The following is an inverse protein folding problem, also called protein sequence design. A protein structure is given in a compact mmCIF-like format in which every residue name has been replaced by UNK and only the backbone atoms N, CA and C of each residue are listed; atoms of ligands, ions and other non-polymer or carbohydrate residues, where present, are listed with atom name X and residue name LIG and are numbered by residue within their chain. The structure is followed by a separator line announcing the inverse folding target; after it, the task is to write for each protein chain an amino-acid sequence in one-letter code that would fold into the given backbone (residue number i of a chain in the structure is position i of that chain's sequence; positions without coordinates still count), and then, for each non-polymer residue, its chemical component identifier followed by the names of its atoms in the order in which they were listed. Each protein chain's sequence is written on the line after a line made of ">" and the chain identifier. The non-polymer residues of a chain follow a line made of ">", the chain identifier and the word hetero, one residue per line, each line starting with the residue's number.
data_IF_191782563412
#
_entry.id   IF_191782563412
#
_cell.length_a   1.000
_cell.length_b   1.000
_cell.length_c   1.000
_cell.angle_alpha   90.00
_cell.angle_beta   90.00
_cell.angle_gamma   90.00
#
_symmetry.space_group_name_H-M   'P 1'
#
loop_
_entity.id
_entity.type
_entity.pdbx_description
1 polymer ?
#
# COMPACT_ATOMS: atom_id res chain seq x y z
N UNK A 1 -4.79 13.93 9.37
CA UNK A 1 -4.42 15.24 8.45
C UNK A 1 -3.53 14.73 6.97
N UNK A 2 -4.16 15.55 6.17
CA UNK A 2 -3.30 15.15 5.03
C UNK A 2 -1.67 15.74 4.69
N UNK A 3 -0.98 16.33 5.14
CA UNK A 3 0.25 16.73 5.79
C UNK A 3 0.93 15.72 6.81
N UNK A 4 0.41 14.40 7.55
CA UNK A 4 1.29 13.72 7.92
C UNK A 4 1.98 12.96 7.28
N UNK A 5 3.30 12.79 7.38
CA UNK A 5 4.36 11.80 7.07
C UNK A 5 3.74 10.56 7.58
N UNK A 6 3.65 9.21 6.62
CA UNK A 6 2.92 7.98 6.89
C UNK A 6 4.19 6.94 6.76
N UNK A 7 4.52 6.04 7.70
CA UNK A 7 5.48 5.04 7.30
C UNK A 7 5.11 3.89 7.16
N UNK A 8 5.36 3.19 6.08
CA UNK A 8 5.31 2.00 5.46
C UNK A 8 6.05 1.11 5.02
N UNK A 9 5.98 -0.24 5.17
CA UNK A 9 7.13 -1.10 4.23
C UNK A 9 6.72 -1.21 2.62
N UNK A 10 8.01 -0.95 1.68
CA UNK A 10 7.75 -1.35 0.26
C UNK A 10 8.07 -3.10 0.31
N UNK A 11 6.69 -2.90 -0.45
CA UNK A 11 6.30 -4.37 -0.63
C UNK A 11 6.45 -4.91 -2.48
N UNK A 12 5.91 -3.76 -3.52
CA UNK A 12 6.66 -3.91 -4.50
C UNK A 12 6.96 -2.65 -5.26
N UNK A 13 7.77 -2.92 -6.33
CA UNK A 13 8.93 -2.16 -7.55
C UNK A 13 8.10 -1.86 -8.90
N UNK A 14 8.70 -0.92 -9.25
CA UNK A 14 8.48 -0.32 -10.76
C UNK A 14 8.50 -2.05 -11.49
N UNK A 15 7.63 -2.00 -12.37
CA UNK A 15 7.75 -3.19 -13.44
C UNK A 15 6.77 -4.45 -12.59
N UNK A 16 7.28 -4.11 -12.02
CA UNK A 16 6.10 -5.53 -10.88
C UNK A 16 4.31 -5.28 -10.83
N UNK A 17 3.64 -6.26 -10.71
CA UNK A 17 2.58 -6.55 -10.91
C UNK A 17 1.29 -6.25 -10.18
N UNK A 18 0.40 -5.09 -9.91
CA UNK A 18 -0.47 -5.23 -8.75
C UNK A 18 -1.70 -5.34 -9.03
N UNK A 19 -2.63 -5.75 -7.97
CA UNK A 19 -3.73 -6.12 -8.65
C UNK A 19 -4.61 -5.65 -7.35
N UNK A 20 -5.62 -5.48 -7.61
CA UNK A 20 -7.03 -4.98 -6.53
C UNK A 20 -7.92 -5.24 -7.28
N UNK A 21 -8.60 -6.65 -6.48
CA UNK A 21 -9.95 -7.57 -7.13
C UNK A 21 -10.94 -7.18 -5.86
N UNK A 22 -11.91 -7.05 -5.77
CA UNK A 22 -13.33 -7.15 -4.58
C UNK A 22 -12.19 -7.13 -3.25
N UNK A 23 -11.73 -7.32 -2.27
CA UNK A 23 -11.52 -7.42 -0.74
C UNK A 23 -9.64 -7.46 -0.98
N UNK A 24 -9.78 -8.51 -2.37
CA UNK A 24 -7.67 -8.80 -2.42
C UNK A 24 -6.96 -7.83 -3.08
N UNK A 25 -5.73 -8.03 -2.40
CA UNK A 25 -4.73 -7.46 -3.37
C UNK A 25 -3.92 -8.85 -3.82
N UNK A 26 -3.22 -8.47 -4.75
CA UNK A 26 -2.45 -9.64 -5.15
C UNK A 26 -1.20 -8.93 -6.01
N UNK A 27 0.09 -9.05 -5.34
CA UNK A 27 1.10 -8.82 -6.25
C UNK A 27 2.14 -10.09 -6.20
N UNK A 28 2.33 -10.25 -7.89
CA UNK A 28 3.24 -11.69 -8.07
C UNK A 28 2.16 -13.21 -7.85
N UNK A 29 0.99 -12.55 -8.21
CA UNK A 29 0.14 -14.10 -7.97
C UNK A 29 -0.19 -14.39 -6.41
N UNK A 30 0.09 -14.07 -5.62
CA UNK A 30 -0.03 -14.27 -3.86
C UNK A 30 -0.77 -12.66 -3.64
N UNK A 31 -1.74 -13.53 -2.86
CA UNK A 31 -2.68 -12.74 -2.05
C UNK A 31 -1.83 -12.07 -0.82
N UNK A 32 -1.52 -10.67 -0.89
CA UNK A 32 -0.70 -10.14 -0.04
C UNK A 32 -1.16 -9.18 1.59
N UNK A 33 -2.25 -8.53 0.89
CA UNK A 33 -3.46 -8.10 1.54
C UNK A 33 -5.00 -8.60 1.36
N UNK A 34 -5.68 -7.93 2.45
CA UNK A 34 -7.44 -7.90 2.06
C UNK A 34 -7.72 -7.31 2.87
N UNK A 35 -8.55 -5.94 1.91
CA UNK A 35 -9.37 -4.60 2.23
C UNK A 35 -10.56 -5.14 3.43
N UNK A 36 -10.83 -3.96 4.00
CA UNK A 36 -11.86 -3.84 5.24
C UNK A 36 -12.56 -2.58 4.61
N UNK A 37 -14.13 -2.88 4.13
CA UNK A 37 -15.44 -1.79 3.88
C UNK A 37 -14.84 -0.50 4.36
N UNK A 38 -14.70 -0.71 5.68
CA UNK A 38 -14.86 0.52 6.94
C UNK A 38 -13.54 0.43 7.49
N UNK A 39 -13.29 1.62 8.35
CA UNK A 39 -12.50 1.85 9.71
C UNK A 39 -13.03 1.47 10.69
N UNK A 40 -12.70 1.89 12.11
CA UNK A 40 -13.16 1.82 12.94
C UNK A 40 -13.77 2.27 13.57
N UNK A 41 -14.33 3.51 13.10
CA UNK A 41 -15.52 4.15 13.25
C UNK A 41 -16.62 4.50 12.76
N UNK A 42 -16.46 3.48 11.72
CA UNK A 42 -17.42 2.91 10.24
C UNK A 42 -17.32 3.69 8.71
N UNK A 43 -16.39 4.84 9.00
CA UNK A 43 -16.38 5.66 7.91
C UNK A 43 -15.74 4.50 6.68
N UNK A 44 -16.35 4.73 5.14
CA UNK A 44 -16.24 4.41 4.21
C UNK A 44 -14.65 4.32 3.43
N UNK A 45 -13.55 3.06 3.38
CA UNK A 45 -12.37 3.33 2.88
C UNK A 45 -12.26 3.84 1.75
N UNK A 46 -11.16 4.61 1.23
CA UNK A 46 -10.98 4.70 -0.42
C UNK A 46 -10.72 3.41 -0.90
N UNK A 47 -11.42 2.98 -2.47
CA UNK A 47 -11.30 1.89 -2.82
C UNK A 47 -11.19 2.25 -4.52
N UNK A 48 -9.97 1.47 -4.76
CA UNK A 48 -9.37 1.26 -6.23
C UNK A 48 -9.29 -0.18 -6.83
N UNK A 49 -9.52 -0.07 -8.15
CA UNK A 49 -9.56 -1.23 -8.78
C UNK A 49 -8.82 -1.48 -9.95
N UNK A 50 -7.79 -2.01 -10.66
CA UNK A 50 -7.18 -2.59 -11.59
C UNK A 50 -6.38 -3.96 -11.21
N UNK A 51 -5.52 -4.29 -12.55
CA UNK A 51 -4.35 -5.01 -12.00
C UNK A 51 -3.25 -4.68 -13.42
N UNK A 52 -1.78 -4.44 -13.17
CA UNK A 52 -1.31 -3.42 -13.95
C UNK A 52 0.11 -3.97 -13.42
N UNK A 53 1.68 -3.66 -14.19
CA UNK A 53 2.09 -3.57 -13.81
C UNK A 53 2.67 -1.58 -13.54
N UNK A 54 3.52 -1.80 -11.96
CA UNK A 54 3.70 -0.69 -11.56
C UNK A 54 4.84 0.32 -12.54
N UNK A 55 4.60 1.79 -12.93
CA UNK A 55 4.97 2.26 -13.89
C UNK A 55 6.22 2.83 -13.35
N UNK A 56 7.28 2.89 -14.05
CA UNK A 56 9.11 3.48 -13.31
C UNK A 56 8.95 4.26 -11.75
N UNK A 57 7.80 5.22 -11.89
CA UNK A 57 8.15 6.08 -10.88
C UNK A 57 6.82 5.69 -9.60
N UNK A 58 6.77 4.18 -9.44
CA UNK A 58 5.51 4.16 -8.96
C UNK A 58 6.17 2.51 -8.20
N UNK A 59 5.51 2.68 -6.46
CA UNK A 59 5.83 2.20 -5.48
C UNK A 59 4.41 1.39 -5.06
N UNK A 60 4.42 -0.03 -4.54
CA UNK A 60 3.25 -0.24 -3.79
C UNK A 60 3.96 -0.36 -2.23
N UNK A 61 2.85 0.09 -1.23
CA UNK A 61 3.60 0.54 0.68
C UNK A 61 2.71 -0.22 1.11
N UNK A 62 2.60 -1.13 1.98
CA UNK A 62 2.13 -1.58 2.69
C UNK A 62 2.55 -2.21 3.85
N UNK A 63 1.59 -2.46 4.81
CA UNK A 63 2.25 -3.24 5.73
C UNK A 63 1.46 -4.72 6.39
N UNK A 64 2.27 -5.75 5.77
CA UNK A 64 1.42 -6.69 5.99
C UNK A 64 0.33 -7.26 6.67
N UNK A 65 1.28 -7.30 8.43
CA UNK A 65 1.22 -7.87 9.95
C UNK A 65 -0.03 -6.57 10.27
N UNK A 66 -0.58 -5.41 9.32
CA UNK A 66 -1.63 -4.26 9.90
C UNK A 66 -2.17 -4.81 9.34
N UNK A 67 -3.61 -5.58 9.33
CA UNK A 67 -4.76 -5.77 8.46
C UNK A 67 -5.81 -4.50 8.59
N UNK A 68 -5.22 -3.38 9.27
CA UNK A 68 -5.96 -2.27 9.49
C UNK A 68 -5.53 -1.57 9.18
N UNK A 69 -4.57 -1.01 8.88
CA UNK A 69 -3.01 -0.25 8.08
C UNK A 69 -3.88 0.69 7.29
N UNK A 70 -3.76 1.76 7.45
CA UNK A 70 -3.95 2.57 5.94
C UNK A 70 -3.27 2.64 5.22
N UNK A 71 -2.84 2.06 3.57
CA UNK A 71 -2.09 2.12 3.07
C UNK A 71 -2.01 1.95 1.62
N UNK A 72 -1.01 1.41 0.55
CA UNK A 72 -1.30 0.98 -1.16
C UNK A 72 -2.86 0.19 -0.67
N UNK A 73 -2.98 -0.66 0.03
CA UNK A 73 -4.48 -1.01 -0.36
C UNK A 73 -5.62 -0.16 -0.44
N UNK A 74 -5.11 1.14 0.01
CA UNK A 74 -6.79 1.95 -0.22
C UNK A 74 -6.46 2.75 -0.84
N UNK A 75 -5.37 3.55 -1.18
CA UNK A 75 -4.84 4.30 -2.25
C UNK A 75 -4.07 4.01 -3.38
N UNK A 76 -3.67 2.98 -3.21
CA UNK A 76 -3.27 2.14 -4.66
C UNK A 76 -1.80 2.45 -4.81
N UNK A 77 -1.46 2.49 -5.96
CA UNK A 77 0.19 2.89 -6.29
C UNK A 77 0.43 4.20 -5.76
N UNK A 78 1.93 4.29 -5.22
CA UNK A 78 2.52 5.76 -4.95
C UNK A 78 3.38 6.39 -5.70
N UNK A 79 3.26 7.52 -5.94
CA UNK A 79 4.23 7.86 -7.33
C UNK A 79 5.45 8.45 -5.84
N UNK A 80 6.81 7.95 -7.01
CA UNK A 80 7.89 7.78 -6.22
C UNK A 80 8.21 9.72 -6.14
N UNK A 81 7.84 10.45 -6.25
CA UNK A 81 7.79 12.11 -5.32
C UNK A 81 7.20 12.10 -4.01
N UNK A 82 6.38 11.12 -4.21
CA UNK A 82 5.65 11.16 -2.42
C UNK A 82 6.20 10.74 -1.41
N UNK A 83 7.57 10.11 -1.99
CA UNK A 83 8.22 9.59 -0.48
C UNK A 83 9.54 10.55 -0.37
N UNK A 84 9.39 10.81 1.06
CA UNK A 84 10.36 11.68 1.48
C UNK A 84 11.80 11.05 2.03
N UNK A 85 11.62 9.99 2.18
CA UNK A 85 12.98 9.27 2.42
C UNK A 85 12.74 8.11 2.85
N UNK A 86 14.19 7.65 3.57
CA UNK A 86 14.04 5.81 3.31
C UNK A 86 14.65 5.91 4.82
N UNK A 87 13.39 4.78 6.05
CA UNK A 87 13.74 4.82 7.51
C UNK A 87 15.37 4.12 7.79
N UNK A 88 15.90 4.52 8.54
CA UNK A 88 17.09 3.43 8.25
C UNK A 88 17.05 3.20 9.88
N UNK A 89 17.04 1.96 10.66
CA UNK A 89 16.97 1.48 11.90
C UNK A 89 18.02 1.99 12.63
N UNK A 90 17.70 2.49 13.61
CA UNK A 90 19.48 3.12 14.71
C UNK A 90 19.20 1.89 15.44
N UNK A 91 18.50 1.30 15.84
CA UNK A 91 18.95 -0.04 16.69
C UNK A 91 17.68 -1.52 16.40
N UNK A 92 18.29 -2.78 16.37
CA UNK A 92 17.40 -3.71 16.13
C UNK A 92 17.23 -4.77 16.92
N UNK A 93 17.97 -5.07 17.86
CA UNK A 93 18.09 -5.80 18.95
C UNK A 93 17.11 -6.57 19.91
#
# INVERSE_FOLDING_TARGET
>A
PRSVPLVKRLVALPGEHVCAFNEAIIIGGEIVASRLATDTQGRALPWWSGCRALSQNEFFLLNREAPRSFDSRYFGPVPAKNIIGRLVPLWTE
#
